data_IF_323917386003
#
_entry.id   IF_323917386003
#
_cell.length_a   1.000
_cell.length_b   1.000
_cell.length_c   1.000
_cell.angle_alpha   90.00
_cell.angle_beta   90.00
_cell.angle_gamma   90.00
#
_symmetry.space_group_name_H-M   'P 1'
#
loop_
_entity.id
_entity.type
_entity.pdbx_description
1 polymer ?
#
# COMPACT_ATOMS: atom_id res chain seq x y z
N UNK A 1 -30.90 10.58 6.83
CA UNK A 1 -29.26 11.02 7.29
C UNK A 1 -28.43 10.26 6.47
N UNK A 2 -27.47 10.44 5.53
CA UNK A 2 -26.30 9.83 4.99
C UNK A 2 -25.57 10.11 6.23
N UNK A 3 -25.16 8.69 7.09
CA UNK A 3 -23.92 8.52 8.35
C UNK A 3 -22.53 8.84 7.24
N UNK A 4 -21.91 9.59 8.09
CA UNK A 4 -20.63 10.11 7.29
C UNK A 4 -19.91 9.17 7.48
N UNK A 5 -19.77 7.66 6.43
CA UNK A 5 -18.50 6.90 6.80
C UNK A 5 -17.58 7.66 7.10
N UNK A 6 -16.96 7.34 8.21
CA UNK A 6 -15.59 7.70 8.52
C UNK A 6 -14.48 6.88 8.14
N UNK A 7 -13.59 6.89 7.54
CA UNK A 7 -12.54 6.51 7.04
C UNK A 7 -11.97 5.21 8.12
N UNK A 8 -12.05 3.66 7.70
CA UNK A 8 -11.59 2.70 8.39
C UNK A 8 -10.43 2.56 8.54
N UNK A 9 -9.24 2.66 9.03
CA UNK A 9 -8.20 2.26 9.61
C UNK A 9 -8.08 0.77 9.23
N UNK A 10 -7.03 0.41 8.27
CA UNK A 10 -6.58 -0.79 8.32
C UNK A 10 -5.36 -1.66 8.45
N UNK A 11 -5.52 -2.36 8.48
CA UNK A 11 -3.87 -3.06 9.13
C UNK A 11 -3.10 -3.62 8.00
N UNK A 12 -1.62 -2.81 7.62
CA UNK A 12 -0.70 -3.54 6.48
C UNK A 12 -0.16 -4.59 7.06
N UNK A 13 -0.28 -5.86 6.53
CA UNK A 13 0.64 -7.08 6.90
C UNK A 13 2.00 -6.92 6.23
N UNK A 14 2.35 -6.90 4.90
CA UNK A 14 3.18 -6.23 4.27
C UNK A 14 3.40 -5.30 3.42
N UNK A 15 4.38 -4.73 2.71
CA UNK A 15 4.81 -3.84 1.27
C UNK A 15 6.15 -4.13 0.71
N UNK A 16 5.99 -4.06 -0.65
CA UNK A 16 6.71 -4.13 -1.45
C UNK A 16 7.15 -3.22 -2.95
N UNK A 17 8.37 -3.78 -3.24
CA UNK A 17 8.23 -3.02 -4.24
C UNK A 17 8.26 -3.78 -5.44
N UNK A 18 7.37 -3.91 -6.31
CA UNK A 18 7.35 -4.71 -7.56
C UNK A 18 7.98 -4.12 -8.91
N UNK A 19 9.12 -4.58 -9.17
CA UNK A 19 9.82 -4.10 -10.43
C UNK A 19 9.18 -4.31 -11.47
N UNK A 20 8.37 -5.68 -11.83
CA UNK A 20 7.95 -6.25 -13.46
C UNK A 20 6.84 -4.61 -13.37
N UNK A 21 6.14 -4.46 -12.57
CA UNK A 21 4.87 -3.36 -12.19
C UNK A 21 4.84 -2.08 -12.17
N UNK A 22 6.57 -1.65 -11.63
CA UNK A 22 7.08 -0.53 -11.64
C UNK A 22 6.62 -0.09 -10.08
N UNK A 23 5.88 -0.78 -9.58
CA UNK A 23 4.80 0.30 -8.14
C UNK A 23 4.89 -0.39 -6.34
N UNK A 24 4.64 0.04 -5.78
CA UNK A 24 5.16 -0.54 -4.43
C UNK A 24 3.39 -1.33 -4.33
N UNK A 25 3.46 -2.43 -3.86
CA UNK A 25 2.16 -3.27 -3.49
C UNK A 25 1.83 -3.44 -1.93
N UNK A 26 0.89 -2.93 -1.24
CA UNK A 26 0.84 -2.97 -0.30
C UNK A 26 -0.28 -4.00 0.17
N UNK A 27 -0.06 -4.77 1.02
CA UNK A 27 -0.78 -6.41 1.63
C UNK A 27 -1.60 -5.77 2.57
N UNK A 28 -3.00 -5.62 2.40
CA UNK A 28 -3.69 -5.09 3.55
C UNK A 28 -4.37 -6.13 4.21
N UNK A 29 -4.43 -6.62 5.30
CA UNK A 29 -5.56 -7.51 6.21
C UNK A 29 -6.84 -7.05 6.04
N UNK A 30 -7.66 -7.36 5.54
CA UNK A 30 -8.32 -6.77 5.76
C UNK A 30 -9.90 -8.57 6.03
N UNK A 31 -10.02 -8.19 7.41
CA UNK A 31 -11.55 -9.87 7.37
C UNK A 31 -10.64 -10.40 7.51
N UNK A 32 -9.44 -10.83 7.66
CA UNK A 32 -8.53 -11.99 7.61
C UNK A 32 -8.17 -12.54 6.37
N UNK A 33 -8.15 -11.82 5.19
CA UNK A 33 -7.76 -11.79 4.01
C UNK A 33 -6.73 -11.02 2.94
N UNK A 34 -5.51 -11.40 2.80
CA UNK A 34 -4.66 -10.52 1.91
C UNK A 34 -5.75 -9.68 0.56
N UNK A 35 -5.61 -8.31 0.68
CA UNK A 35 -5.70 -7.60 -0.64
C UNK A 35 -4.32 -6.84 -0.73
N UNK A 36 -4.02 -7.03 -1.81
CA UNK A 36 -3.20 -5.88 -2.79
C UNK A 36 -3.66 -4.80 -3.15
N UNK A 37 -3.21 -3.99 -2.94
CA UNK A 37 -3.14 -2.47 -3.30
C UNK A 37 -1.73 -2.24 -4.09
N UNK A 38 -1.65 -1.82 -5.23
CA UNK A 38 -0.59 -1.52 -5.96
C UNK A 38 -0.69 0.37 -6.33
N UNK A 39 0.85 0.74 -5.34
CA UNK A 39 1.00 2.27 -5.55
C UNK A 39 2.03 2.77 -6.48
N UNK A 40 1.46 3.49 -6.91
CA UNK A 40 2.15 4.30 -8.05
C UNK A 40 3.57 5.42 -6.87
N UNK A 41 4.68 4.61 -7.84
CA UNK A 41 6.00 5.36 -7.05
C UNK A 41 5.91 7.04 -6.90
N UNK A 42 5.03 7.53 -8.10
CA UNK A 42 4.62 8.96 -7.98
C UNK A 42 3.85 9.50 -6.28
N UNK A 43 3.04 8.15 -6.06
CA UNK A 43 2.00 8.57 -5.02
C UNK A 43 2.67 8.15 -3.59
N UNK A 44 4.41 7.53 -3.57
CA UNK A 44 4.85 6.89 -2.49
C UNK A 44 6.09 8.02 -2.16
N UNK A 45 5.88 8.43 -3.10
CA UNK A 45 7.07 10.25 -3.03
C UNK A 45 7.08 10.42 -1.77
N UNK A 46 8.30 10.56 -0.84
CA UNK A 46 8.81 10.87 0.52
C UNK A 46 8.54 9.75 1.70
N UNK A 47 8.12 8.60 0.84
CA UNK A 47 7.98 7.66 1.75
C UNK A 47 8.99 6.34 1.31
N UNK A 48 10.31 6.34 0.43
CA UNK A 48 11.50 5.78 -0.45
C UNK A 48 11.71 4.95 0.44
N UNK A 49 12.21 5.62 1.56
CA UNK A 49 12.91 4.97 3.06
C UNK A 49 12.37 4.28 3.75
N UNK A 50 10.98 3.90 3.38
CA UNK A 50 10.30 2.99 4.73
C UNK A 50 10.33 1.89 3.07
N UNK A 51 10.16 2.18 2.04
CA UNK A 51 10.07 1.34 1.07
C UNK A 51 11.74 0.47 1.10
N UNK A 52 12.45 -0.58 1.02
CA UNK A 52 13.45 -1.40 0.14
C UNK A 52 13.36 -0.95 -1.39
N UNK A 53 13.52 0.19 -2.27
CA UNK A 53 13.42 0.63 -3.23
C UNK A 53 15.18 0.43 -3.38
N UNK A 54 15.23 -0.54 -3.89
CA UNK A 54 16.75 -0.88 -4.38
C UNK A 54 16.52 -0.92 -6.00
N UNK A 55 16.82 0.53 -6.64
CA UNK A 55 17.07 0.99 -7.80
C UNK A 55 18.32 1.22 -7.97
N UNK A 56 19.18 -0.12 -8.16
CA UNK A 56 20.18 -0.36 -9.36
C UNK A 56 20.11 0.01 -10.75
#
# INVERSE_FOLDING_TARGET
>A
MEEKKEPKMVSMACFGWNKEKQCVEFQLLINEEIYVMPVSKRDVHGMETFFLVNEK
#
